data_IF_465333958662
#
_entry.id   IF_465333958662
#
_cell.length_a   1.000
_cell.length_b   1.000
_cell.length_c   1.000
_cell.angle_alpha   90.00
_cell.angle_beta   90.00
_cell.angle_gamma   90.00
#
_symmetry.space_group_name_H-M   'P 1'
#
loop_
_entity.id
_entity.type
_entity.pdbx_description
1 polymer ?
#
# COMPACT_ATOMS: atom_id res chain seq x y z
N UNK A 1 6.15 1.60 21.43
CA UNK A 1 5.15 0.83 20.61
C UNK A 1 6.00 -0.18 20.43
N UNK A 2 5.66 -1.48 21.54
CA UNK A 2 6.30 -3.07 20.63
C UNK A 2 4.76 -3.88 20.92
N UNK A 3 4.71 -4.59 19.76
CA UNK A 3 3.64 -5.87 19.52
C UNK A 3 2.40 -5.14 19.41
N UNK A 4 2.59 -4.27 17.64
CA UNK A 4 1.58 -3.70 17.33
C UNK A 4 1.94 -4.22 16.15
N UNK A 5 0.28 -4.69 15.80
CA UNK A 5 0.02 -5.35 14.69
C UNK A 5 0.14 -4.68 13.04
N UNK A 6 0.76 -5.03 12.25
CA UNK A 6 1.14 -4.40 10.43
C UNK A 6 0.08 -5.09 9.55
N UNK A 7 -0.75 -4.21 9.02
CA UNK A 7 -1.24 -4.66 7.96
C UNK A 7 -0.64 -4.59 6.49
N UNK A 8 -0.37 -4.93 6.18
CA UNK A 8 0.31 -4.41 4.34
C UNK A 8 -0.62 -5.18 3.30
N UNK A 9 -1.30 -4.03 2.95
CA UNK A 9 -2.34 -3.92 1.87
C UNK A 9 -1.95 -3.48 0.50
N UNK A 10 -2.13 -4.39 -0.27
CA UNK A 10 -2.36 -3.83 -1.77
C UNK A 10 -3.46 -3.95 -2.80
N UNK A 11 -3.20 -3.18 -3.74
CA UNK A 11 -4.50 -2.71 -4.54
C UNK A 11 -4.24 -3.39 -6.05
N UNK A 12 -4.93 -4.24 -6.47
CA UNK A 12 -4.86 -4.48 -8.14
C UNK A 12 -5.32 -3.48 -8.70
N UNK A 13 -5.92 -1.96 -8.60
CA UNK A 13 -6.93 -0.91 -9.03
C UNK A 13 -7.94 -1.86 -9.17
N UNK A 14 -9.08 -1.08 -10.33
CA UNK A 14 -10.44 -0.86 -10.46
C UNK A 14 -10.64 -2.30 -11.58
N UNK A 15 -11.00 -3.32 -11.32
CA UNK A 15 -11.70 -4.07 -11.88
C UNK A 15 -12.74 -4.13 -12.81
N UNK A 16 -12.31 -4.68 -14.66
CA UNK A 16 -13.51 -4.43 -15.71
C UNK A 16 -14.98 -4.75 -14.88
N UNK A 17 -16.00 -4.19 -15.13
CA UNK A 17 -17.43 -4.26 -14.69
C UNK A 17 -17.76 -3.36 -13.61
N UNK A 18 -16.33 -3.27 -12.67
CA UNK A 18 -17.05 -2.79 -11.23
C UNK A 18 -17.60 -1.43 -11.25
N UNK A 19 -17.65 -0.91 -12.12
CA UNK A 19 -18.35 0.62 -12.10
C UNK A 19 -20.41 0.24 -12.18
N UNK A 20 -20.34 -0.89 -12.71
CA UNK A 20 -21.38 -1.62 -13.15
C UNK A 20 -22.44 -2.11 -11.75
N UNK A 21 -21.53 -3.21 -11.29
CA UNK A 21 -21.70 -3.88 -10.16
C UNK A 21 -20.30 -4.32 -9.35
N UNK A 22 -20.59 -3.32 -8.39
CA UNK A 22 -19.36 -3.18 -7.53
C UNK A 22 -18.67 -4.85 -7.07
N UNK A 23 -19.96 -5.39 -6.59
CA UNK A 23 -19.58 -7.26 -6.54
C UNK A 23 -19.15 -8.04 -7.92
N UNK A 24 -19.47 -7.29 -8.86
CA UNK A 24 -18.50 -8.11 -10.28
C UNK A 24 -17.40 -8.18 -9.99
N UNK A 25 -16.59 -9.53 -9.98
CA UNK A 25 -15.41 -10.18 -10.20
C UNK A 25 -15.11 -10.73 -11.62
N UNK A 26 -14.30 -10.23 -12.29
CA UNK A 26 -13.95 -11.07 -13.68
C UNK A 26 -13.20 -13.00 -13.34
N UNK A 27 -13.71 -13.86 -13.84
CA UNK A 27 -13.57 -15.16 -13.37
C UNK A 27 -12.15 -15.43 -13.12
N UNK A 28 -11.14 -14.90 -13.58
CA UNK A 28 -9.71 -14.55 -13.24
C UNK A 28 -9.22 -14.10 -12.10
N UNK A 29 -10.28 -13.54 -11.38
CA UNK A 29 -9.54 -12.67 -10.26
C UNK A 29 -9.72 -13.44 -9.01
N UNK A 30 -10.06 -14.79 -8.55
CA UNK A 30 -9.62 -15.37 -7.66
C UNK A 30 -8.08 -15.67 -8.09
N UNK A 31 -7.90 -16.67 -8.99
CA UNK A 31 -6.69 -16.86 -9.48
C UNK A 31 -5.75 -15.53 -9.66
N UNK A 32 -5.52 -14.66 -9.69
CA UNK A 32 -4.83 -13.33 -9.80
C UNK A 32 -4.60 -12.99 -8.34
N UNK A 33 -5.64 -12.96 -7.78
CA UNK A 33 -5.64 -12.00 -6.22
C UNK A 33 -4.65 -13.56 -5.25
N UNK A 34 -4.99 -15.11 -5.39
CA UNK A 34 -4.08 -15.71 -4.83
C UNK A 34 -2.58 -15.79 -5.36
N UNK A 35 -2.25 -14.89 -6.32
CA UNK A 35 -0.81 -15.17 -7.16
C UNK A 35 -0.66 -13.99 -6.53
N UNK A 36 -0.75 -12.39 -6.13
CA UNK A 36 -0.76 -11.67 -5.72
C UNK A 36 -0.84 -11.59 -4.07
N UNK A 37 -1.69 -12.50 -3.39
CA UNK A 37 -1.02 -12.40 -2.03
C UNK A 37 0.14 -13.12 -1.72
N UNK A 38 0.17 -14.68 -2.62
CA UNK A 38 1.61 -15.06 -2.03
C UNK A 38 2.65 -14.22 -2.37
N UNK A 39 2.75 -13.51 -3.85
CA UNK A 39 3.84 -12.48 -3.66
C UNK A 39 4.13 -11.16 -2.74
N UNK A 40 3.03 -10.96 -2.18
CA UNK A 40 2.88 -9.86 -1.00
C UNK A 40 3.69 -11.09 0.47
N UNK A 41 3.00 -11.95 0.68
CA UNK A 41 3.22 -12.72 1.53
C UNK A 41 4.93 -12.81 1.78
N UNK A 42 5.48 -13.36 0.34
CA UNK A 42 7.12 -13.48 0.37
C UNK A 42 7.99 -11.93 0.54
N UNK A 43 7.47 -10.98 0.06
CA UNK A 43 8.10 -9.99 0.51
C UNK A 43 7.80 -9.22 1.43
N UNK A 44 6.96 -9.71 2.78
CA UNK A 44 6.94 -9.43 3.69
C UNK A 44 8.13 -10.22 4.66
N UNK A 45 7.75 -11.98 3.96
CA UNK A 45 8.33 -12.88 4.84
C UNK A 45 9.59 -12.09 5.72
N UNK A 46 10.81 -11.45 4.64
CA UNK A 46 11.67 -11.50 4.88
C UNK A 46 12.00 -10.28 6.13
N UNK A 47 11.14 -9.42 6.28
CA UNK A 47 10.81 -8.41 7.35
C UNK A 47 10.38 -9.04 8.08
N UNK A 48 8.94 -10.11 8.52
CA UNK A 48 8.59 -10.92 9.72
C UNK A 48 10.00 -11.91 10.47
N UNK A 49 10.73 -12.34 9.70
CA UNK A 49 11.63 -13.17 10.42
C UNK A 49 12.72 -12.25 10.79
N UNK A 50 13.14 -10.61 10.55
CA UNK A 50 13.34 -9.98 11.23
C UNK A 50 12.57 -8.98 12.53
N UNK A 51 11.61 -9.17 12.35
CA UNK A 51 11.06 -8.40 13.06
C UNK A 51 9.93 -9.28 13.88
N UNK A 52 10.07 -10.66 14.64
CA UNK A 52 9.43 -11.27 15.05
C UNK A 52 7.77 -10.82 16.01
N UNK A 53 8.67 -10.03 16.67
CA UNK A 53 7.51 -9.29 17.61
C UNK A 53 6.35 -8.35 16.75
N UNK A 54 6.41 -8.49 15.46
CA UNK A 54 5.09 -7.79 14.72
C UNK A 54 4.66 -8.77 13.73
N UNK A 55 3.09 -9.09 14.31
CA UNK A 55 2.26 -9.53 13.66
C UNK A 55 2.41 -8.81 11.60
N UNK A 56 2.43 -9.72 11.22
CA UNK A 56 2.39 -9.18 9.86
C UNK A 56 0.94 -9.77 9.04
N UNK A 57 0.15 -8.84 8.75
CA UNK A 57 -0.90 -9.30 7.64
C UNK A 57 -0.87 -8.75 6.39
N UNK A 58 -1.41 -9.77 5.45
CA UNK A 58 -1.27 -9.32 3.78
C UNK A 58 -2.42 -9.23 3.51
N UNK A 59 -3.09 -7.81 2.87
CA UNK A 59 -4.11 -8.30 2.16
C UNK A 59 -4.58 -7.75 0.92
N UNK A 60 -4.39 -8.45 -0.15
CA UNK A 60 -4.92 -7.99 -1.51
C UNK A 60 -6.26 -7.52 -2.05
N UNK A 61 -6.91 -6.50 -1.96
CA UNK A 61 -7.88 -6.29 -2.79
C UNK A 61 -7.96 -5.52 -3.76
N UNK A 62 -8.95 -5.26 -4.47
CA UNK A 62 -9.33 -4.44 -5.40
C UNK A 62 -9.85 -3.09 -5.43
N UNK A 63 -9.65 -2.19 -6.36
CA UNK A 63 -10.27 -0.74 -6.18
C UNK A 63 -9.04 0.10 -5.84
N UNK A 64 -9.42 1.36 -5.39
CA UNK A 64 -8.47 2.55 -5.48
C UNK A 64 -7.89 2.46 -3.89
N UNK A 65 -6.47 3.00 -4.05
CA UNK A 65 -5.51 2.45 -3.05
C UNK A 65 -5.91 3.46 -1.79
N UNK A 66 -6.55 4.53 -1.87
CA UNK A 66 -6.76 5.23 -0.89
C UNK A 66 -7.83 4.88 -0.27
N UNK A 67 -8.81 4.61 -0.87
CA UNK A 67 -10.37 3.87 -0.01
C UNK A 67 -9.51 2.46 0.72
N UNK A 68 -9.08 1.63 -0.19
CA UNK A 68 -8.57 0.51 0.68
C UNK A 68 -7.46 0.96 1.58
N UNK A 69 -7.07 1.57 2.13
CA UNK A 69 -6.27 2.47 2.98
C UNK A 69 -7.13 3.02 4.29
N UNK A 70 -7.98 3.18 3.86
CA UNK A 70 -9.09 4.07 4.51
C UNK A 70 -9.78 3.20 5.42
N UNK A 71 -10.07 1.80 4.79
CA UNK A 71 -10.69 1.00 5.11
C UNK A 71 -10.28 0.02 6.56
N UNK A 72 -8.82 -0.11 5.85
CA UNK A 72 -7.89 -0.19 7.55
C UNK A 72 -7.87 0.65 8.72
N UNK A 73 -7.66 1.80 8.23
CA UNK A 73 -7.31 3.23 9.14
C UNK A 73 -8.03 3.33 10.17
N UNK A 74 -9.56 2.83 10.17
CA UNK A 74 -9.79 2.93 11.12
C UNK A 74 -10.27 1.97 12.32
N UNK A 75 -8.74 1.15 12.54
CA UNK A 75 -8.77 0.39 13.46
C UNK A 75 -7.20 0.56 13.46
N UNK A 76 -6.38 1.28 12.47
CA UNK A 76 -4.80 1.80 12.67
C UNK A 76 -4.57 2.81 13.47
N UNK A 77 -3.88 2.58 14.21
CA UNK A 77 -3.04 4.10 14.86
C UNK A 77 -1.99 4.86 13.67
N UNK A 78 -1.84 4.04 12.81
CA UNK A 78 -0.68 5.09 11.71
C UNK A 78 -1.05 4.25 10.63
N UNK A 79 -1.31 4.94 9.06
CA UNK A 79 -0.74 4.58 7.93
C UNK A 79 0.27 5.05 6.98
N UNK A 80 1.25 3.97 7.10
CA UNK A 80 2.43 4.41 6.10
C UNK A 80 2.56 3.71 4.25
N UNK A 81 3.01 5.21 3.49
CA UNK A 81 2.70 4.90 2.33
C UNK A 81 3.91 5.93 1.74
N UNK A 82 4.44 5.03 0.76
CA UNK A 82 5.65 5.87 -0.02
C UNK A 82 4.77 7.12 -0.55
N UNK A 83 6.07 8.47 -0.75
CA UNK A 83 5.54 9.28 -1.55
C UNK A 83 5.32 9.73 -2.74
N UNK A 84 5.62 8.39 -3.66
CA UNK A 84 4.89 8.22 -5.11
C UNK A 84 4.86 6.50 -5.38
N UNK A 85 4.47 6.58 -5.93
CA UNK A 85 4.10 5.24 -6.85
C UNK A 85 4.54 4.87 -8.28
N UNK A 86 4.10 3.67 -8.92
CA UNK A 86 4.80 3.18 -10.22
C UNK A 86 4.24 4.14 -11.11
N UNK A 87 3.05 5.05 -11.02
CA UNK A 87 2.81 5.78 -12.25
C UNK A 87 3.68 6.80 -11.99
N UNK A 88 5.09 7.29 -12.85
CA UNK A 88 6.21 8.10 -12.68
C UNK A 88 5.38 9.79 -13.67
N UNK A 89 4.45 10.54 -12.44
CA UNK A 89 3.93 11.91 -12.83
C UNK A 89 5.44 12.48 -12.80
N UNK A 90 6.29 13.17 -13.52
CA UNK A 90 7.54 13.70 -13.39
C UNK A 90 7.04 14.81 -13.06
N UNK A 91 7.06 15.90 -12.03
CA UNK A 91 6.40 16.85 -11.53
C UNK A 91 6.22 17.04 -10.19
N UNK A 92 5.44 16.17 -9.86
CA UNK A 92 4.45 16.18 -8.67
C UNK A 92 5.65 15.77 -7.43
N UNK A 93 5.73 16.17 -6.21
CA UNK A 93 6.40 16.06 -4.59
C UNK A 93 5.09 14.79 -4.05
N UNK A 94 4.26 15.04 -4.63
CA UNK A 94 3.38 13.41 -3.78
C UNK A 94 2.55 13.07 -5.02
N UNK A 95 2.44 11.39 -4.60
CA UNK A 95 1.74 10.49 -5.55
C UNK A 95 -0.03 10.77 -4.94
N UNK A 96 -0.98 10.47 -5.84
CA UNK A 96 -2.41 10.33 -5.48
C UNK A 96 -2.85 10.01 -4.93
N UNK A 97 -2.47 8.65 -3.87
CA UNK A 97 -2.57 8.18 -2.63
C UNK A 97 -2.28 8.57 -1.70
N UNK A 98 -1.78 9.21 -1.52
CA UNK A 98 -0.34 9.94 -0.70
C UNK A 98 -0.90 11.59 -0.45
N UNK A 99 -1.46 11.75 -1.28
CA UNK A 99 -2.17 12.96 -1.49
C UNK A 99 -3.42 13.09 -1.01
N UNK A 100 -4.88 12.15 -1.29
CA UNK A 100 -5.88 11.74 -0.26
C UNK A 100 -5.96 11.49 0.89
N UNK A 101 -4.70 10.43 1.38
CA UNK A 101 -4.76 10.08 2.71
C UNK A 101 -4.20 11.18 3.63
N UNK A 102 -3.99 12.31 3.51
CA UNK A 102 -3.29 13.57 3.91
C UNK A 102 -4.73 14.23 4.56
N UNK A 103 -5.18 14.32 3.37
CA UNK A 103 -6.98 14.87 3.84
C UNK A 103 -8.04 13.77 4.06
N UNK A 104 -7.95 12.95 4.38
CA UNK A 104 -9.16 12.03 4.21
C UNK A 104 -8.73 11.09 5.29
N UNK A 105 -7.66 10.35 5.88
CA UNK A 105 -7.30 9.76 6.45
C UNK A 105 -7.50 9.24 7.80
N UNK A 106 -8.64 8.78 8.62
CA UNK A 106 -9.07 9.06 9.92
C UNK A 106 -8.13 8.59 11.09
N UNK A 107 -6.66 8.49 10.94
CA UNK A 107 -5.65 8.90 11.35
C UNK A 107 -4.23 8.87 11.14
N UNK A 108 -2.71 9.56 11.91
CA UNK A 108 -2.12 9.71 11.10
C UNK A 108 -1.41 9.24 10.26
N UNK A 109 -1.28 10.05 9.30
CA UNK A 109 0.01 9.09 8.03
C UNK A 109 1.30 9.50 7.80
N UNK A 110 2.01 8.67 7.45
CA UNK A 110 3.26 8.79 7.27
C UNK A 110 4.01 8.32 5.61
N UNK A 111 4.49 9.45 5.41
CA UNK A 111 5.04 9.25 3.92
C UNK A 111 6.46 9.37 3.86
N UNK A 112 7.03 7.91 3.09
CA UNK A 112 8.43 7.28 3.09
C UNK A 112 8.84 8.21 2.05
N UNK A 113 9.70 9.11 1.51
CA UNK A 113 10.32 9.41 0.13
C UNK A 113 11.08 8.42 -0.02
N UNK A 114 10.70 8.00 -1.39
CA UNK A 114 11.12 6.77 -1.87
C UNK A 114 13.24 7.74 -1.56
N UNK A 115 13.40 6.84 -1.49
CA UNK A 115 15.05 7.22 -1.21
C UNK A 115 15.81 6.91 -2.88
N UNK A 116 15.85 8.18 -3.03
CA UNK A 116 17.02 8.70 -4.44
C UNK A 116 17.99 8.17 -3.78
N UNK A 117 18.65 7.14 -4.89
CA UNK A 117 20.12 6.61 -4.35
C UNK A 117 21.22 7.80 -4.22
N UNK A 118 21.79 7.50 -2.61
CA UNK A 118 22.59 8.48 -2.52
C UNK A 118 23.88 8.67 -3.31
N UNK A 119 23.20 9.80 -4.52
CA UNK A 119 24.72 10.23 -5.63
C UNK A 119 25.18 10.79 -5.21
N UNK A 120 26.37 10.97 -4.80
CA UNK A 120 28.08 12.02 -4.47
C UNK A 120 27.69 12.15 -5.39
N UNK A 121 28.24 13.98 -5.40
CA UNK A 121 28.95 14.96 -5.81
C UNK A 121 29.49 16.08 -4.99
N UNK A 122 29.84 16.35 -4.25
CA UNK A 122 30.70 17.52 -3.80
C UNK A 122 31.18 18.00 -5.00
N UNK A 123 30.74 19.31 -5.25
CA UNK A 123 31.50 20.25 -5.01
C UNK A 123 32.47 20.51 -6.58
N UNK A 124 32.97 22.07 -6.78
CA UNK A 124 32.90 23.11 -5.74
C UNK A 124 31.92 24.50 -6.24
#
# INVERSE_FOLDING_TARGET
MRGADLTAVFSCGELPGSLADPEAQPRWWPEYQAQQQELLNQRIARWSARHPEVVAHCAVTTGRTAWALMRYAHEAQLIVVGSRGRSEFVGSVLGSTSHALIHHAPCPVMIVPSSASANRSGQP
#
